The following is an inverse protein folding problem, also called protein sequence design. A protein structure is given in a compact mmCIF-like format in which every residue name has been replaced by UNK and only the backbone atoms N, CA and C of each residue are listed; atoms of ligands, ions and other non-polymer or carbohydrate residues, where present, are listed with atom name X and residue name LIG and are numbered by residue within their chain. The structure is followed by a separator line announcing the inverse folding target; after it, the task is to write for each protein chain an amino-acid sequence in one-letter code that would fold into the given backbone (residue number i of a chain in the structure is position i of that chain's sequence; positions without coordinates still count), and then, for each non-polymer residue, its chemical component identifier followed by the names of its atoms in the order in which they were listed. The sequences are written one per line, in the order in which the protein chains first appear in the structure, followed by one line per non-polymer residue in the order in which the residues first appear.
data_IF_591211410516
#
_entry.id   IF_591211410516
#
_cell.length_a   1.000
_cell.length_b   1.000
_cell.length_c   1.000
_cell.angle_alpha   90.00
_cell.angle_beta   90.00
_cell.angle_gamma   90.00
#
_symmetry.space_group_name_H-M   'P 1'
#
loop_
_entity.id
_entity.type
_entity.pdbx_description
1 polymer ?
#
# COMPACT_ATOMS: atom_id res chain seq x y z
N UNK A 1 9.35 -9.54 -29.74
CA UNK A 1 10.65 -10.30 -29.72
C UNK A 1 10.48 -9.21 -31.74
N UNK A 2 11.82 -9.52 -31.96
CA UNK A 2 12.55 -8.92 -32.80
C UNK A 2 13.55 -9.77 -34.16
N UNK A 3 13.15 -9.84 -34.58
CA UNK A 3 13.57 -10.82 -36.12
C UNK A 3 13.70 -10.10 -37.07
N UNK A 4 15.32 -9.76 -37.01
CA UNK A 4 15.95 -9.96 -38.20
C UNK A 4 16.35 -10.54 -39.37
N UNK A 5 15.94 -10.81 -40.70
CA UNK A 5 16.04 -11.84 -41.99
C UNK A 5 16.83 -10.99 -42.43
N UNK A 6 17.77 -11.40 -43.26
CA UNK A 6 17.99 -11.17 -44.52
C UNK A 6 17.45 -11.64 -45.58
N UNK A 7 16.66 -10.88 -46.38
CA UNK A 7 16.04 -11.57 -47.95
C UNK A 7 16.83 -12.16 -48.63
N UNK A 8 16.49 -12.64 -49.35
CA UNK A 8 17.11 -13.21 -51.02
C UNK A 8 17.62 -12.43 -51.74
N UNK A 9 18.77 -13.27 -52.61
CA UNK A 9 19.49 -12.45 -53.57
C UNK A 9 18.64 -12.02 -54.60
N UNK A 10 17.81 -12.73 -55.21
CA UNK A 10 17.29 -11.91 -56.29
C UNK A 10 15.43 -12.21 -55.84
N UNK A 11 14.56 -13.27 -56.22
CA UNK A 11 13.44 -12.85 -56.42
C UNK A 11 13.01 -12.54 -54.76
N UNK A 12 11.90 -12.53 -54.61
CA UNK A 12 11.03 -12.08 -52.95
C UNK A 12 10.34 -13.22 -52.69
N UNK A 13 10.49 -13.26 -51.48
CA UNK A 13 10.42 -14.52 -50.34
C UNK A 13 8.89 -14.42 -49.49
N UNK A 14 8.25 -15.20 -49.08
CA UNK A 14 7.43 -15.43 -48.43
C UNK A 14 7.47 -15.68 -46.98
N UNK A 15 8.10 -15.37 -45.85
CA UNK A 15 8.74 -16.11 -44.54
C UNK A 15 7.70 -16.02 -43.21
N UNK A 16 7.37 -17.58 -43.22
CA UNK A 16 6.17 -17.42 -41.72
C UNK A 16 7.00 -17.59 -40.72
N UNK A 17 7.09 -16.80 -39.66
CA UNK A 17 7.52 -16.86 -38.35
C UNK A 17 6.58 -17.36 -37.17
N UNK A 18 6.83 -18.58 -36.73
CA UNK A 18 6.08 -19.30 -35.81
C UNK A 18 6.56 -19.00 -34.43
N UNK A 19 5.43 -18.17 -33.83
CA UNK A 19 5.70 -17.50 -32.35
C UNK A 19 5.04 -18.17 -31.29
N UNK A 20 5.17 -18.94 -29.75
CA UNK A 20 4.38 -19.22 -29.38
C UNK A 20 3.50 -18.64 -28.89
N UNK A 21 2.06 -18.78 -28.89
CA UNK A 21 1.29 -17.63 -27.80
C UNK A 21 1.53 -18.00 -26.65
N UNK A 22 1.26 -17.10 -25.88
CA UNK A 22 1.67 -16.87 -24.16
C UNK A 22 0.41 -16.78 -23.86
N UNK A 23 0.19 -18.01 -22.67
CA UNK A 23 -1.65 -17.90 -21.91
C UNK A 23 -1.85 -16.65 -21.48
N UNK A 24 -2.66 -15.70 -21.52
CA UNK A 24 -3.22 -14.61 -21.57
C UNK A 24 -2.73 -13.73 -21.95
N UNK A 25 -1.74 -13.48 -22.91
CA UNK A 25 -1.27 -12.47 -23.82
C UNK A 25 -1.85 -12.76 -25.69
N UNK A 26 -2.30 -11.75 -25.93
CA UNK A 26 -2.88 -10.94 -27.34
C UNK A 26 -1.66 -10.40 -28.09
N UNK A 27 -1.56 -10.96 -29.39
CA UNK A 27 -0.41 -10.56 -30.26
C UNK A 27 -1.62 -8.83 -30.54
N UNK A 28 -0.38 -7.72 -30.83
CA UNK A 28 -0.67 -6.99 -31.06
C UNK A 28 0.28 -6.03 -32.18
N UNK A 29 1.53 -7.07 -32.29
CA UNK A 29 1.85 -6.27 -33.48
C UNK A 29 2.53 -7.83 -34.51
N UNK A 30 2.32 -7.85 -35.20
CA UNK A 30 1.61 -7.24 -36.16
C UNK A 30 0.23 -7.04 -36.23
N UNK A 31 -0.18 -6.56 -37.32
CA UNK A 31 -2.29 -6.29 -37.72
C UNK A 31 -2.58 -8.08 -37.83
N UNK A 32 -3.02 -8.37 -36.84
CA UNK A 32 -4.03 -10.19 -36.75
C UNK A 32 -4.62 -10.00 -37.90
N UNK A 33 -4.75 -9.34 -39.20
CA UNK A 33 -5.94 -9.38 -40.31
C UNK A 33 -5.05 -10.46 -41.20
N UNK A 34 -3.47 -11.33 -41.58
CA UNK A 34 -2.84 -11.98 -41.65
C UNK A 34 -1.98 -12.91 -40.61
N UNK A 35 -2.48 -13.05 -39.57
CA UNK A 35 -2.06 -13.88 -38.45
C UNK A 35 -2.48 -15.14 -38.78
N UNK A 36 -2.75 -16.29 -38.79
CA UNK A 36 -3.44 -17.47 -38.51
C UNK A 36 -2.73 -17.90 -37.28
N UNK A 37 -3.37 -18.99 -36.73
CA UNK A 37 -3.51 -19.65 -35.55
C UNK A 37 -3.42 -21.01 -35.68
N UNK A 38 -2.28 -21.68 -35.75
CA UNK A 38 -2.17 -23.23 -35.71
C UNK A 38 -1.27 -23.59 -34.63
N UNK A 39 -1.99 -25.08 -34.02
CA UNK A 39 -1.27 -25.86 -32.86
C UNK A 39 -0.82 -25.13 -31.56
N UNK A 40 -1.92 -23.59 -31.63
CA UNK A 40 -1.67 -23.12 -30.60
C UNK A 40 -0.38 -22.36 -31.03
N UNK A 41 0.03 -21.84 -31.63
CA UNK A 41 1.01 -20.96 -31.75
C UNK A 41 0.68 -19.64 -32.98
N UNK A 42 0.91 -18.57 -33.24
CA UNK A 42 0.67 -17.69 -33.80
C UNK A 42 1.89 -17.89 -35.41
N UNK A 43 1.22 -18.15 -36.57
CA UNK A 43 1.83 -18.08 -37.73
C UNK A 43 1.76 -16.70 -38.43
N UNK A 44 2.66 -16.11 -38.81
CA UNK A 44 2.72 -14.36 -38.79
C UNK A 44 3.62 -14.45 -40.16
N UNK A 45 2.99 -14.56 -41.55
CA UNK A 45 3.31 -14.05 -42.75
C UNK A 45 4.06 -12.72 -42.79
N UNK A 46 5.21 -12.55 -43.04
CA UNK A 46 6.61 -11.34 -43.66
C UNK A 46 6.29 -11.57 -45.13
N UNK A 47 6.66 -10.35 -45.73
CA UNK A 47 7.07 -9.99 -47.13
C UNK A 47 8.61 -10.05 -47.10
N UNK A 48 9.26 -10.84 -47.11
CA UNK A 48 11.12 -10.60 -47.69
C UNK A 48 11.24 -10.38 -49.05
N UNK A 49 11.85 -9.05 -49.93
CA UNK A 49 12.09 -8.53 -50.80
C UNK A 49 13.36 -9.28 -51.20
N UNK A 50 13.47 -9.38 -52.37
CA UNK A 50 14.84 -9.79 -53.11
C UNK A 50 15.68 -8.43 -53.32
N UNK A 51 17.09 -8.99 -53.30
CA UNK A 51 17.89 -8.49 -53.52
C UNK A 51 18.93 -7.89 -52.26
N UNK A 52 19.02 -9.11 -51.56
CA UNK A 52 19.99 -8.96 -49.95
C UNK A 52 19.43 -7.88 -49.19
N UNK A 53 18.43 -7.83 -49.26
CA UNK A 53 18.07 -6.20 -48.30
C UNK A 53 17.69 -6.84 -46.89
N UNK A 54 17.91 -6.80 -45.83
CA UNK A 54 17.49 -6.65 -44.49
C UNK A 54 16.50 -6.14 -44.45
N UNK A 55 15.30 -6.83 -43.56
CA UNK A 55 14.12 -6.86 -43.11
C UNK A 55 14.32 -6.64 -41.34
N UNK A 56 13.34 -6.20 -40.78
CA UNK A 56 13.44 -6.01 -39.18
C UNK A 56 12.01 -6.26 -38.86
N UNK A 57 11.52 -7.61 -38.25
CA UNK A 57 10.16 -7.82 -38.08
C UNK A 57 10.07 -7.93 -36.25
N UNK A 58 8.81 -7.14 -36.09
CA UNK A 58 8.60 -7.02 -34.95
C UNK A 58 7.31 -7.88 -34.37
N UNK A 59 6.91 -8.77 -33.09
CA UNK A 59 6.40 -9.39 -32.61
C UNK A 59 6.17 -9.15 -31.71
N UNK A 60 4.81 -8.31 -31.32
CA UNK A 60 4.36 -7.79 -30.48
C UNK A 60 3.13 -8.32 -29.64
N UNK A 61 3.92 -8.99 -28.28
CA UNK A 61 2.26 -9.75 -27.19
C UNK A 61 2.07 -8.82 -26.16
N UNK A 62 0.76 -8.57 -25.79
CA UNK A 62 0.15 -7.78 -24.85
C UNK A 62 -0.52 -8.45 -23.86
N UNK A 63 -0.24 -8.36 -22.52
CA UNK A 63 -1.44 -9.10 -21.72
C UNK A 63 -2.05 -7.78 -21.03
N UNK A 64 -2.98 -7.52 -20.78
CA UNK A 64 -3.69 -6.62 -19.66
C UNK A 64 -3.17 -7.54 -18.16
N UNK A 65 -3.15 -6.71 -17.16
CA UNK A 65 -3.24 -7.26 -16.07
C UNK A 65 -3.86 -6.04 -15.07
N UNK A 66 -4.84 -6.83 -14.62
CA UNK A 66 -5.76 -5.93 -13.82
C UNK A 66 -5.25 -6.38 -11.92
N UNK A 67 -5.15 -5.31 -11.08
CA UNK A 67 -4.60 -5.85 -10.12
C UNK A 67 -5.38 -4.69 -9.10
N UNK A 68 -6.04 -4.96 -8.21
CA UNK A 68 -6.80 -4.62 -7.32
C UNK A 68 -5.71 -4.25 -5.68
N UNK A 69 -5.68 -3.09 -5.20
CA UNK A 69 -4.88 -2.97 -3.99
C UNK A 69 -5.92 -2.03 -2.64
N UNK A 70 -5.80 -3.13 -1.94
CA UNK A 70 -6.65 -2.54 -0.52
C UNK A 70 -6.15 -1.52 0.26
N UNK A 71 -6.77 -0.28 -0.47
CA UNK A 71 -5.64 0.87 0.50
C UNK A 71 -5.92 1.21 1.73
N UNK A 72 -7.47 0.50 2.24
CA UNK A 72 -6.96 0.78 3.87
C UNK A 72 -6.34 0.07 4.91
N UNK A 73 -6.28 -1.64 4.17
CA UNK A 73 -5.70 -2.50 5.18
C UNK A 73 -4.63 -2.74 4.61
N UNK A 74 -4.07 -2.35 3.44
CA UNK A 74 -2.55 -2.68 3.05
C UNK A 74 -1.37 -2.06 3.74
N UNK A 75 -0.27 -3.05 4.01
CA UNK A 75 0.91 -2.52 4.37
C UNK A 75 1.42 -1.43 3.55
N UNK A 76 1.76 -0.60 4.48
CA UNK A 76 1.63 0.96 4.02
C UNK A 76 3.48 0.33 3.06
N UNK A 77 4.33 -0.43 3.01
CA UNK A 77 5.79 -0.56 1.83
C UNK A 77 4.95 -0.69 0.55
N UNK A 78 3.82 -1.94 0.87
CA UNK A 78 3.32 -2.67 -1.01
C UNK A 78 3.13 -0.73 -1.87
N UNK A 79 2.47 -0.19 -0.97
CA UNK A 79 1.88 1.40 -1.30
C UNK A 79 3.05 1.84 -1.53
N UNK A 80 3.92 2.43 -0.43
CA UNK A 80 5.00 3.29 -1.03
C UNK A 80 6.52 2.39 -2.44
N UNK A 81 6.14 1.11 -2.20
CA UNK A 81 7.06 0.72 -4.02
C UNK A 81 6.00 1.13 -5.34
N UNK A 82 4.53 1.03 -4.85
CA UNK A 82 3.79 1.42 -6.13
C UNK A 82 3.83 3.13 -6.23
N UNK A 83 3.62 3.84 -5.16
CA UNK A 83 4.15 5.40 -5.21
C UNK A 83 5.78 5.59 -5.85
N UNK A 84 6.62 4.55 -5.85
CA UNK A 84 7.76 4.89 -6.49
C UNK A 84 7.86 4.25 -8.08
N UNK A 85 7.11 3.46 -8.32
CA UNK A 85 7.22 3.17 -9.52
C UNK A 85 6.89 4.03 -10.74
N UNK A 86 8.02 4.19 -11.19
CA UNK A 86 7.47 5.46 -12.65
C UNK A 86 6.81 4.50 -14.08
N UNK A 87 6.31 3.77 -13.84
CA UNK A 87 5.24 3.27 -14.39
C UNK A 87 3.88 3.81 -14.40
N UNK A 88 3.67 4.15 -13.13
CA UNK A 88 2.18 5.42 -13.19
C UNK A 88 2.77 6.25 -13.24
N UNK A 89 1.32 7.24 -13.36
CA UNK A 89 1.36 8.49 -14.04
C UNK A 89 1.65 9.60 -12.56
N UNK A 90 1.84 10.30 -13.11
CA UNK A 90 2.12 11.18 -11.61
C UNK A 90 1.05 11.55 -11.01
N UNK A 91 -0.26 11.45 -11.12
CA UNK A 91 -1.49 11.62 -10.64
C UNK A 91 -1.94 10.13 -9.85
N UNK A 92 -1.38 9.55 -10.42
CA UNK A 92 -1.55 8.08 -9.35
C UNK A 92 -0.47 7.95 -8.30
N UNK A 93 0.55 8.52 -8.82
CA UNK A 93 1.85 8.33 -7.73
C UNK A 93 1.11 9.61 -6.25
N UNK A 94 0.77 11.22 -6.97
CA UNK A 94 0.16 11.45 -5.86
C UNK A 94 -0.71 10.78 -5.26
N UNK A 95 -1.48 10.21 -5.56
CA UNK A 95 -3.17 9.99 -4.62
C UNK A 95 -2.69 8.73 -3.78
N UNK A 96 -1.08 7.54 -4.24
CA UNK A 96 -0.54 6.71 -3.36
C UNK A 96 -0.08 7.48 -2.38
N UNK A 97 0.69 8.55 -2.28
CA UNK A 97 1.25 9.39 -1.72
C UNK A 97 0.30 10.07 -0.88
N UNK A 98 -0.43 10.88 -0.86
CA UNK A 98 -1.51 11.01 -0.07
C UNK A 98 -2.10 9.92 0.91
N UNK A 99 -2.43 8.51 0.21
CA UNK A 99 -2.97 8.13 1.20
C UNK A 99 -2.00 7.32 1.97
N UNK A 100 -0.28 7.30 2.03
CA UNK A 100 0.38 7.06 2.80
C UNK A 100 0.60 7.88 4.03
N UNK A 101 0.43 9.69 3.82
CA UNK A 101 0.23 10.16 4.59
C UNK A 101 -0.96 10.34 5.77
N UNK A 102 -1.90 10.25 5.08
CA UNK A 102 -3.32 9.63 5.71
C UNK A 102 -3.08 7.95 7.05
N UNK A 103 -2.69 7.25 6.22
CA UNK A 103 -1.90 6.06 6.75
C UNK A 103 -1.00 5.98 8.28
N UNK A 104 -0.64 7.35 8.06
CA UNK A 104 1.06 8.02 9.06
C UNK A 104 0.14 8.51 10.18
N UNK A 105 -1.01 9.61 9.51
CA UNK A 105 -2.02 10.09 10.60
C UNK A 105 -2.71 9.45 11.54
N UNK A 106 -3.30 8.37 11.18
CA UNK A 106 -3.69 7.24 11.90
C UNK A 106 -2.79 6.58 12.64
N UNK A 107 -2.20 6.46 12.59
CA UNK A 107 -1.00 5.18 12.99
C UNK A 107 -0.45 6.44 14.35
N UNK A 108 0.13 7.64 13.95
CA UNK A 108 0.37 9.11 14.79
C UNK A 108 -1.05 8.96 16.18
N UNK A 109 -2.06 9.19 15.91
CA UNK A 109 -3.25 9.60 16.36
C UNK A 109 -3.59 7.85 17.46
N UNK A 110 -3.16 6.86 16.86
CA UNK A 110 -3.57 5.69 17.51
C UNK A 110 -2.41 5.45 18.59
N UNK A 111 -1.20 5.88 18.54
CA UNK A 111 -0.02 6.00 19.43
C UNK A 111 -0.39 6.56 20.39
N UNK A 112 -1.03 7.85 20.55
CA UNK A 112 -1.27 8.65 21.74
C UNK A 112 -2.58 7.62 22.43
N UNK A 113 -3.51 7.32 21.96
CA UNK A 113 -4.40 6.47 22.67
C UNK A 113 -2.85 5.65 23.61
N UNK A 114 -2.63 5.18 22.59
CA UNK A 114 -1.65 3.98 23.89
C UNK A 114 -0.41 4.63 24.66
N UNK A 115 -0.09 5.43 24.26
CA UNK A 115 0.61 6.63 25.21
C UNK A 115 -0.04 7.01 26.53
N UNK A 116 -1.22 7.01 26.15
CA UNK A 116 -2.07 7.68 27.40
C UNK A 116 -2.66 6.56 27.87
N UNK A 117 -3.14 5.32 27.74
CA UNK A 117 -3.40 4.61 28.23
C UNK A 117 -2.31 4.12 28.98
N UNK A 118 -1.29 4.06 28.54
CA UNK A 118 0.50 3.48 29.98
C UNK A 118 0.36 4.48 30.72
N UNK A 119 0.13 6.06 30.63
CA UNK A 119 -0.06 6.83 31.67
C UNK A 119 -0.79 6.55 32.46
N UNK A 120 -1.87 6.46 32.38
CA UNK A 120 -2.84 5.41 32.78
C UNK A 120 -2.80 4.88 33.49
N UNK A 121 -2.64 3.09 33.24
CA UNK A 121 -2.11 2.28 33.91
C UNK A 121 -0.79 2.13 34.81
N UNK A 122 0.23 3.15 34.87
CA UNK A 122 1.14 3.47 35.69
C UNK A 122 0.17 4.04 36.97
N UNK A 123 -0.52 4.78 36.61
CA UNK A 123 -0.74 5.93 37.92
C UNK A 123 -1.97 4.81 38.79
N UNK A 124 -2.38 4.05 38.42
CA UNK A 124 -3.72 2.68 38.78
C UNK A 124 -3.03 1.92 39.57
N UNK A 125 -1.43 1.48 38.85
CA UNK A 125 -0.48 0.36 39.45
C UNK A 125 -0.17 1.56 41.07
N UNK A 126 0.43 3.00 40.75
CA UNK A 126 0.87 3.16 41.96
C UNK A 126 -0.12 3.36 43.15
N UNK A 127 -1.40 3.78 42.51
CA UNK A 127 -2.40 3.89 43.68
C UNK A 127 -2.71 2.35 44.65
N UNK A 128 -2.54 1.33 44.10
CA UNK A 128 -2.54 -0.10 44.62
C UNK A 128 -1.38 0.05 45.65
N UNK A 129 -0.01 0.33 45.16
CA UNK A 129 0.74 0.17 45.95
C UNK A 129 0.75 2.00 47.57
N UNK A 130 0.38 2.53 46.99
CA UNK A 130 -0.62 3.57 48.07
C UNK A 130 -1.09 3.64 48.73
N UNK A 131 -2.65 2.76 48.48
CA UNK A 131 -3.56 1.61 49.59
C UNK A 131 -2.71 1.16 50.38
N UNK A 132 -1.84 -0.26 50.13
CA UNK A 132 -1.32 -1.17 50.83
C UNK A 132 -0.34 -0.10 51.73
N UNK A 133 0.57 0.49 51.16
CA UNK A 133 0.98 1.42 52.41
C UNK A 133 0.56 2.43 53.36
N UNK A 134 -0.52 2.75 53.01
CA UNK A 134 -1.80 3.56 53.63
C UNK A 134 -1.90 2.64 55.03
N UNK A 135 -2.41 1.40 54.71
CA UNK A 135 -3.11 0.89 55.56
C UNK A 135 -2.09 0.31 56.75
N UNK A 136 -0.61 0.58 56.12
CA UNK A 136 0.34 0.23 57.57
C UNK A 136 1.07 1.25 57.80
N UNK A 137 0.45 2.48 58.06
CA UNK A 137 1.14 3.57 58.29
C UNK A 137 0.02 4.13 59.81
N UNK A 138 0.61 4.55 60.44
CA UNK A 138 -0.05 5.04 62.10
C UNK A 138 -1.34 6.34 61.28
N UNK A 139 -2.20 6.34 61.68
CA UNK A 139 -3.52 6.97 62.29
C UNK A 139 -2.44 8.37 63.07
N UNK A 140 -3.18 9.42 61.39
CA UNK A 140 -2.80 10.57 61.96
C UNK A 140 -1.39 11.38 62.02
N UNK A 141 -0.50 10.39 61.70
CA UNK A 141 0.95 10.59 60.99
C UNK A 141 0.71 11.88 59.92
N UNK A 142 2.05 12.41 59.44
CA UNK A 142 1.89 13.52 58.38
C UNK A 142 2.30 12.31 56.95
N UNK A 143 2.87 11.39 56.97
CA UNK A 143 2.85 10.62 55.99
C UNK A 143 1.75 9.77 55.66
N UNK A 144 0.87 9.52 56.29
CA UNK A 144 -0.76 9.32 55.95
C UNK A 144 -1.29 10.28 55.49
N UNK A 145 -1.18 11.44 56.02
CA UNK A 145 -1.70 12.63 54.75
C UNK A 145 -1.30 13.24 53.82
N UNK A 146 0.41 12.96 53.77
CA UNK A 146 1.03 12.97 52.13
C UNK A 146 0.62 11.49 51.06
N UNK A 147 -0.09 10.54 51.88
CA UNK A 147 -0.43 9.29 51.04
C UNK A 147 -2.20 9.83 50.65
N UNK A 148 -2.61 10.43 51.46
CA UNK A 148 -3.75 11.17 50.95
C UNK A 148 -4.25 11.99 50.24
N UNK A 149 -3.36 12.62 50.20
CA UNK A 149 -3.04 13.92 49.09
C UNK A 149 -2.50 13.29 47.71
N UNK A 150 -1.49 12.23 47.59
CA UNK A 150 -0.97 11.72 46.62
C UNK A 150 -1.98 11.09 45.88
N UNK A 151 -2.87 10.21 46.55
CA UNK A 151 -4.22 9.87 46.03
C UNK A 151 -5.17 10.91 45.50
N UNK A 152 -5.66 12.13 46.06
CA UNK A 152 -6.50 13.01 45.12
C UNK A 152 -6.15 13.62 44.27
N UNK A 153 -4.54 13.99 43.96
CA UNK A 153 -4.17 14.76 42.78
C UNK A 153 -4.08 12.62 42.03
N UNK A 154 -3.68 11.89 41.97
CA UNK A 154 -4.10 11.00 41.19
C UNK A 154 -5.33 10.74 40.53
N UNK A 155 -6.44 11.19 41.45
CA UNK A 155 -7.91 10.86 40.70
C UNK A 155 -7.90 11.96 39.85
N UNK A 156 -7.80 13.47 40.38
CA UNK A 156 -7.67 14.69 39.08
C UNK A 156 -6.80 14.78 37.78
N UNK A 157 -5.88 13.36 38.23
CA UNK A 157 -4.65 13.09 36.85
C UNK A 157 -5.56 12.02 35.92
N UNK A 158 -5.78 10.71 36.77
CA UNK A 158 -6.90 10.18 35.80
C UNK A 158 -8.09 10.59 35.51
N UNK A 159 -8.95 11.66 35.90
CA UNK A 159 -10.23 12.17 34.76
C UNK A 159 -9.43 12.89 34.02
N UNK A 160 -8.46 13.58 34.27
CA UNK A 160 -7.96 14.32 32.76
C UNK A 160 -7.66 13.43 32.16
N UNK A 161 -6.88 12.22 32.02
CA UNK A 161 -6.52 11.47 30.87
C UNK A 161 -7.99 10.84 30.65
N UNK A 162 -8.73 10.64 31.18
CA UNK A 162 -10.05 10.09 30.58
C UNK A 162 -10.38 10.95 29.48
N UNK A 163 -10.54 12.05 29.69
CA UNK A 163 -10.63 13.24 28.53
C UNK A 163 -9.95 13.15 27.60
N UNK A 164 -8.39 13.54 27.60
CA UNK A 164 -7.52 12.97 26.51
C UNK A 164 -7.39 11.75 25.74
N UNK A 165 -8.48 10.48 26.97
CA UNK A 165 -8.45 9.79 25.75
C UNK A 165 -9.46 9.86 25.20
N UNK A 166 -10.62 10.37 25.61
CA UNK A 166 -12.09 10.12 24.55
C UNK A 166 -11.71 11.27 23.54
N UNK A 167 -10.86 12.50 23.65
CA UNK A 167 -10.36 13.00 22.78
C UNK A 167 -9.53 12.76 21.40
N UNK A 168 -8.28 11.88 22.15
CA UNK A 168 -7.88 10.76 21.46
C UNK A 168 -8.63 9.88 20.58
N UNK A 169 -9.08 9.38 20.84
CA UNK A 169 -10.66 7.99 20.47
C UNK A 169 -11.26 8.82 19.37
N UNK A 170 -11.58 10.09 19.16
CA UNK A 170 -12.28 10.98 18.08
C UNK A 170 -11.52 11.14 17.39
N UNK A 171 -10.03 11.73 17.81
CA UNK A 171 -9.04 12.29 16.59
C UNK A 171 -8.34 10.54 16.05
N UNK A 172 -8.84 9.39 16.23
CA UNK A 172 -8.42 8.10 15.73
C UNK A 172 -9.56 7.71 14.42
N UNK A 173 -10.71 7.81 15.25
CA UNK A 173 -12.16 7.89 14.37
C UNK A 173 -11.85 8.80 13.42
N UNK A 174 -11.79 10.37 13.38
CA UNK A 174 -11.79 11.27 12.51
C UNK A 174 -10.87 10.52 11.39
N UNK A 175 -9.67 10.68 11.70
CA UNK A 175 -8.32 10.50 10.86
C UNK A 175 -8.29 9.02 9.79
N UNK A 176 -8.95 8.08 10.19
CA UNK A 176 -9.89 6.70 9.84
C UNK A 176 -10.51 7.11 8.61
N UNK A 177 -11.92 7.98 9.32
CA UNK A 177 -12.56 8.36 8.27
C UNK A 177 -12.33 9.32 7.16
N UNK A 178 -11.24 10.10 7.03
CA UNK A 178 -10.50 11.13 6.10
C UNK A 178 -9.62 9.89 5.57
N UNK A 179 -9.08 9.35 5.68
CA UNK A 179 -8.46 7.70 5.24
C UNK A 179 -9.60 7.18 4.19
N UNK A 180 -10.76 6.45 4.98
CA UNK A 180 -11.87 5.75 3.78
C UNK A 180 -12.61 6.99 3.02
N UNK A 181 -12.68 7.83 3.26
CA UNK A 181 -13.13 9.14 2.17
C UNK A 181 -11.87 9.06 1.47
N UNK A 182 -11.11 9.54 1.57
CA UNK A 182 -9.85 10.11 0.31
C UNK A 182 -9.73 8.40 -0.12
N UNK A 183 -9.81 7.68 -0.25
CA UNK A 183 -9.63 5.99 -0.71
C UNK A 183 -11.45 5.85 -1.51
N UNK A 184 -12.66 6.27 -1.19
CA UNK A 184 -13.57 6.38 -1.67
C UNK A 184 -13.44 7.27 -3.13
N UNK A 185 -12.67 8.38 -2.79
CA UNK A 185 -12.29 8.90 -4.17
C UNK A 185 -11.47 8.82 -5.00
N UNK A 186 -11.27 7.41 -5.27
CA UNK A 186 -10.20 7.24 -6.47
C UNK A 186 -10.75 6.15 -7.09
N UNK A 187 -11.68 5.38 -6.53
CA UNK A 187 -12.48 4.47 -7.32
C UNK A 187 -13.85 5.38 -7.69
#
# INVERSE_FOLDING_TARGET
VTYRVKGPAKEPRQLVVVQRRLPGWTLVKPEVKDVELSDGNYRIPFQLPGGDKTQTFEVVQEQIQQQELRLVESAADQIRVYAQAREFDAKTRDALTKVLQLQQTVAEAQRKVTQIDTERQAIVQEQVRLRDNLARVPANSDLQRRYLATLDKQETELEALAKRRADADKAVEAAREALRTYVASLG
#
